data_IF_841859411788
#
_entry.id   IF_841859411788
#
_cell.length_a   1.000
_cell.length_b   1.000
_cell.length_c   1.000
_cell.angle_alpha   90.00
_cell.angle_beta   90.00
_cell.angle_gamma   90.00
#
_symmetry.space_group_name_H-M   'P 1'
#
loop_
_entity.id
_entity.type
_entity.pdbx_description
1 polymer ?
#
# COMPACT_ATOMS: atom_id res chain seq x y z
N UNK A 1 31.30 -24.90 -12.01
CA UNK A 1 30.25 -23.85 -12.19
C UNK A 1 29.10 -23.85 -11.38
N UNK A 2 29.09 -24.62 -10.27
CA UNK A 2 27.63 -24.35 -9.48
C UNK A 2 27.63 -23.38 -8.30
N UNK A 3 29.02 -23.17 -7.26
CA UNK A 3 28.82 -22.08 -6.22
C UNK A 3 27.78 -20.64 -6.15
N UNK A 4 28.04 -19.95 -6.96
CA UNK A 4 27.36 -18.51 -7.19
C UNK A 4 25.95 -18.81 -7.25
N UNK A 5 25.47 -19.81 -8.24
CA UNK A 5 24.21 -19.96 -8.68
C UNK A 5 23.37 -20.32 -7.18
N UNK A 6 23.85 -21.39 -6.26
CA UNK A 6 23.11 -21.50 -4.87
C UNK A 6 22.91 -20.90 -4.13
N UNK A 7 24.35 -20.01 -3.85
CA UNK A 7 24.44 -18.61 -2.91
C UNK A 7 23.74 -17.76 -2.86
N UNK A 8 23.26 -17.10 -4.40
CA UNK A 8 21.94 -16.68 -5.39
C UNK A 8 20.47 -16.92 -4.54
N UNK A 9 20.27 -18.42 -5.03
CA UNK A 9 19.15 -18.87 -4.46
C UNK A 9 18.79 -18.88 -3.11
N UNK A 10 20.26 -19.40 -2.28
CA UNK A 10 19.33 -19.53 -0.68
C UNK A 10 19.16 -17.79 -0.34
N UNK A 11 19.92 -17.08 -0.79
CA UNK A 11 19.91 -15.77 -0.45
C UNK A 11 18.14 -14.74 -1.07
N UNK A 12 18.05 -14.94 -1.99
CA UNK A 12 16.72 -15.10 -2.42
C UNK A 12 15.94 -15.72 -1.41
N UNK A 13 15.79 -17.11 -1.18
CA UNK A 13 14.44 -18.06 -0.42
C UNK A 13 15.03 -17.57 1.08
N UNK A 14 15.62 -17.43 1.47
CA UNK A 14 15.63 -16.11 2.71
C UNK A 14 15.19 -14.65 3.07
N UNK A 15 15.32 -13.94 1.65
CA UNK A 15 14.61 -12.81 2.03
C UNK A 15 13.38 -13.31 1.46
N UNK A 16 12.82 -14.04 0.76
CA UNK A 16 11.62 -14.25 0.08
C UNK A 16 10.53 -14.67 1.87
N UNK A 17 11.42 -15.76 2.59
CA UNK A 17 10.48 -15.70 3.91
C UNK A 17 10.58 -14.76 4.88
N UNK A 18 11.57 -13.85 5.01
CA UNK A 18 11.65 -12.71 6.32
C UNK A 18 10.62 -11.66 5.29
N UNK A 19 10.34 -11.43 4.68
CA UNK A 19 9.34 -10.81 3.24
C UNK A 19 8.28 -11.57 3.69
N UNK A 20 7.75 -12.83 3.53
CA UNK A 20 6.40 -12.90 4.23
C UNK A 20 5.97 -13.11 5.85
N UNK A 21 7.18 -13.34 6.80
CA UNK A 21 7.07 -13.44 8.22
C UNK A 21 6.86 -11.79 8.38
N UNK A 22 7.27 -10.73 8.01
CA UNK A 22 7.14 -9.33 7.88
C UNK A 22 5.43 -9.24 7.74
N UNK A 23 5.28 -9.74 6.30
CA UNK A 23 3.84 -9.55 6.08
C UNK A 23 2.85 -10.10 6.83
N UNK A 24 3.30 -11.10 7.73
CA UNK A 24 2.14 -11.94 8.94
C UNK A 24 1.90 -10.73 10.20
N UNK A 25 3.37 -10.65 10.42
CA UNK A 25 3.24 -9.64 11.80
C UNK A 25 2.74 -8.31 10.82
N UNK A 26 3.09 -7.36 10.36
CA UNK A 26 1.83 -6.61 9.42
C UNK A 26 0.58 -6.41 9.39
N UNK A 27 -0.03 -8.29 9.27
CA UNK A 27 -0.84 -8.13 9.19
C UNK A 27 -1.82 -7.88 10.60
N UNK A 28 -1.16 -8.87 11.63
CA UNK A 28 -1.66 -8.88 13.51
C UNK A 28 -1.63 -7.38 13.76
N UNK A 29 -0.43 -6.65 13.34
CA UNK A 29 0.01 -5.01 13.52
C UNK A 29 -1.39 -4.05 13.70
N UNK A 30 -1.59 -4.26 11.98
CA UNK A 30 -2.90 -3.58 11.30
C UNK A 30 -4.00 -4.20 11.83
N UNK A 31 -4.06 -5.11 12.27
CA UNK A 31 -5.37 -5.71 13.12
C UNK A 31 -5.58 -4.80 14.58
N UNK A 32 -4.21 -4.97 15.27
CA UNK A 32 -4.27 -4.30 16.70
C UNK A 32 -4.75 -3.11 16.36
N UNK A 33 -4.17 -2.26 15.36
CA UNK A 33 -4.50 -0.78 14.88
C UNK A 33 -6.09 -0.73 15.06
N UNK A 34 -6.35 -1.69 14.29
CA UNK A 34 -8.38 -0.95 14.27
C UNK A 34 -8.71 -1.55 15.94
N UNK A 35 -8.28 -2.44 16.37
CA UNK A 35 -8.87 -2.81 17.81
C UNK A 35 -9.01 -1.98 18.87
N UNK A 36 -7.18 -1.11 18.38
CA UNK A 36 -6.80 0.21 19.38
C UNK A 36 -7.99 1.20 18.98
N UNK A 37 -8.34 1.41 17.84
CA UNK A 37 -8.94 2.56 17.11
C UNK A 37 -10.60 2.40 17.65
N UNK A 38 -11.27 1.04 17.75
CA UNK A 38 -12.51 0.66 17.56
C UNK A 38 -12.47 0.65 19.67
N UNK A 39 -11.39 0.44 20.37
CA UNK A 39 -11.21 0.79 22.14
C UNK A 39 -11.31 2.37 22.09
N UNK A 40 -10.32 3.05 21.60
CA UNK A 40 -10.31 4.08 21.78
C UNK A 40 -11.91 5.05 21.47
N UNK A 41 -12.32 4.91 20.39
CA UNK A 41 -13.08 5.55 19.58
C UNK A 41 -14.54 5.26 19.02
N UNK A 42 -14.23 3.77 19.44
CA UNK A 42 -15.55 2.86 19.37
C UNK A 42 -16.20 3.22 17.84
N UNK A 43 -17.56 3.27 17.73
CA UNK A 43 -18.14 3.44 16.30
C UNK A 43 -18.77 5.03 16.42
N UNK A 44 -17.67 6.45 16.47
CA UNK A 44 -18.48 7.13 16.46
C UNK A 44 -18.41 7.94 15.52
N UNK A 45 -18.50 8.95 15.68
CA UNK A 45 -18.29 10.09 13.73
C UNK A 45 -16.98 10.38 14.06
N UNK A 46 -15.88 10.51 15.08
CA UNK A 46 -14.98 11.11 14.93
C UNK A 46 -13.95 9.51 13.98
N UNK A 47 -14.31 8.34 14.97
CA UNK A 47 -13.93 7.19 13.34
C UNK A 47 -14.42 7.17 12.36
N UNK A 48 -15.31 7.34 12.05
CA UNK A 48 -15.82 7.69 11.09
C UNK A 48 -15.67 8.33 10.04
N UNK A 49 -15.19 9.39 10.46
CA UNK A 49 -14.37 10.57 9.70
C UNK A 49 -12.83 10.59 9.10
N UNK A 50 -12.20 9.69 10.45
CA UNK A 50 -10.67 9.31 10.21
C UNK A 50 -11.00 8.32 8.91
N UNK A 51 -11.77 7.07 9.11
CA UNK A 51 -11.61 6.45 8.13
C UNK A 51 -11.75 6.78 7.16
N UNK A 52 -12.83 7.47 6.91
CA UNK A 52 -13.11 8.25 5.52
C UNK A 52 -11.58 8.96 5.08
N UNK A 53 -11.07 9.78 5.74
CA UNK A 53 -10.09 10.82 5.46
C UNK A 53 -8.76 10.07 5.22
N UNK A 54 -8.81 8.68 5.86
CA UNK A 54 -7.41 7.72 5.73
C UNK A 54 -7.51 7.28 4.58
N UNK A 55 -8.25 6.90 4.26
CA UNK A 55 -8.84 6.29 3.23
C UNK A 55 -8.48 6.86 1.34
N UNK A 56 -8.36 8.12 1.77
CA UNK A 56 -8.56 9.06 0.25
C UNK A 56 -6.84 8.65 -0.47
N UNK A 57 -6.06 9.14 0.29
CA UNK A 57 -4.59 8.93 -0.06
C UNK A 57 -4.29 7.69 -0.38
N UNK A 58 -4.53 6.99 -0.06
CA UNK A 58 -5.00 5.29 -0.86
C UNK A 58 -4.94 4.81 -2.24
N UNK A 59 -6.20 6.01 -2.14
CA UNK A 59 -7.07 5.92 -3.22
C UNK A 59 -6.69 6.20 -4.45
N UNK A 60 -6.33 7.84 -4.25
CA UNK A 60 -4.87 8.52 -5.21
C UNK A 60 -3.88 7.93 -5.90
N UNK A 61 -3.31 6.78 -4.67
CA UNK A 61 -1.67 6.63 -4.74
C UNK A 61 -2.34 5.33 -6.31
N UNK A 62 -3.40 5.18 -5.84
CA UNK A 62 -3.57 3.95 -6.67
C UNK A 62 -3.88 3.83 -8.15
N UNK A 63 -4.77 5.21 -7.93
CA UNK A 63 -5.31 6.02 -9.43
C UNK A 63 -4.31 6.40 -9.98
N UNK A 64 -2.95 7.20 -9.73
CA UNK A 64 -2.02 7.92 -10.18
C UNK A 64 -0.58 7.57 -10.34
N UNK A 65 -0.32 6.71 -8.73
CA UNK A 65 1.33 5.99 -8.85
C UNK A 65 1.50 5.20 -8.78
N UNK A 66 0.39 3.66 -8.46
CA UNK A 66 0.67 2.36 -8.18
C UNK A 66 0.76 1.66 -9.53
N UNK A 67 1.14 1.92 -10.83
CA UNK A 67 1.20 1.46 -12.00
C UNK A 67 2.86 1.87 -12.26
N UNK A 68 3.26 2.83 -11.87
CA UNK A 68 4.70 3.36 -12.51
C UNK A 68 5.37 2.68 -11.03
N UNK A 69 4.96 2.71 -9.61
CA UNK A 69 5.64 2.02 -8.64
C UNK A 69 6.03 0.60 -9.02
N UNK A 70 4.84 0.00 -9.72
CA UNK A 70 5.24 -1.83 -10.11
C UNK A 70 5.79 -1.75 -11.55
N UNK A 71 5.86 -0.98 -12.81
CA UNK A 71 6.35 -0.45 -13.30
C UNK A 71 8.27 0.03 -13.58
N UNK A 72 8.51 0.65 -12.24
CA UNK A 72 9.52 0.67 -12.21
C UNK A 72 10.66 -0.36 -11.86
N UNK A 73 10.29 -1.22 -11.51
CA UNK A 73 11.55 -2.28 -11.39
C UNK A 73 11.67 -3.15 -13.19
N UNK A 74 11.50 -3.06 -13.53
CA UNK A 74 11.68 -3.85 -15.45
C UNK A 74 12.03 -2.53 -16.05
N UNK A 75 11.47 -1.14 -15.78
CA UNK A 75 12.02 -0.03 -16.65
C UNK A 75 13.76 0.21 -15.94
N UNK A 76 13.85 0.18 -14.93
CA UNK A 76 15.32 0.21 -14.11
C UNK A 76 15.77 -0.79 -14.63
N UNK A 77 16.05 -1.62 -14.74
CA UNK A 77 16.59 -3.27 -14.82
C UNK A 77 16.97 -2.82 -16.56
N UNK A 78 16.05 -2.46 -17.56
CA UNK A 78 16.43 -2.02 -18.55
C UNK A 78 17.31 -0.71 -19.00
N UNK A 79 17.11 0.14 -17.97
CA UNK A 79 17.64 1.35 -18.32
C UNK A 79 19.12 1.20 -18.13
N UNK A 80 19.93 2.04 -18.66
CA UNK A 80 21.45 1.37 -18.99
C UNK A 80 21.90 1.95 -17.46
N UNK A 81 22.80 0.83 -16.84
CA UNK A 81 24.02 1.52 -15.92
C UNK A 81 23.99 3.19 -15.48
N UNK A 82 24.93 3.71 -16.44
CA UNK A 82 25.05 5.25 -16.31
C UNK A 82 24.22 5.94 -16.16
N UNK A 83 22.55 5.64 -16.75
CA UNK A 83 21.48 6.59 -16.56
C UNK A 83 20.57 6.11 -15.63
N UNK A 84 20.96 5.05 -14.50
CA UNK A 84 19.71 4.52 -13.60
C UNK A 84 19.62 5.36 -12.62
N UNK A 85 20.38 6.55 -11.89
CA UNK A 85 20.55 7.46 -11.35
C UNK A 85 19.87 8.16 -11.91
N UNK A 86 19.90 9.03 -12.75
CA UNK A 86 19.16 9.71 -13.63
C UNK A 86 17.81 9.66 -13.53
N UNK A 87 17.28 8.36 -13.96
CA UNK A 87 15.97 8.01 -14.42
C UNK A 87 15.65 7.55 -12.97
N UNK A 88 16.13 7.28 -11.95
CA UNK A 88 15.41 7.24 -10.44
C UNK A 88 14.93 8.96 -9.93
N UNK A 89 15.97 9.68 -10.30
CA UNK A 89 15.62 10.60 -9.90
C UNK A 89 14.83 11.43 -10.42
N UNK A 90 14.40 11.23 -12.08
CA UNK A 90 13.40 11.82 -12.68
C UNK A 90 12.23 11.32 -11.94
N UNK A 91 12.07 10.60 -12.02
CA UNK A 91 11.22 9.37 -11.71
C UNK A 91 10.52 9.99 -10.26
N UNK A 92 11.25 10.20 -9.47
CA UNK A 92 10.88 10.63 -7.97
C UNK A 92 10.57 12.13 -7.98
N UNK A 93 11.25 12.92 -9.01
CA UNK A 93 10.86 14.49 -9.23
C UNK A 93 9.43 14.41 -9.74
N UNK A 94 8.89 14.03 -10.95
CA UNK A 94 7.68 13.89 -11.33
C UNK A 94 6.89 13.24 -10.65
N UNK A 95 6.69 12.14 -10.04
CA UNK A 95 5.45 12.03 -9.25
C UNK A 95 5.26 12.87 -7.41
N UNK A 96 6.78 13.39 -7.34
CA UNK A 96 6.40 14.15 -5.88
C UNK A 96 6.12 15.66 -6.58
N UNK A 97 6.18 15.98 -7.96
CA UNK A 97 5.39 17.10 -8.45
C UNK A 97 3.72 16.58 -8.34
N UNK A 98 3.35 15.92 -9.10
CA UNK A 98 2.44 15.22 -9.69
C UNK A 98 1.41 14.91 -8.02
N UNK A 99 2.08 14.34 -7.34
CA UNK A 99 1.40 14.27 -5.95
C UNK A 99 0.94 15.16 -4.90
N UNK A 100 1.97 16.04 -4.95
CA UNK A 100 1.96 17.69 -4.93
C UNK A 100 0.93 18.29 -4.92
N UNK A 101 0.80 18.41 -6.35
CA UNK A 101 -0.18 19.20 -6.95
C UNK A 101 -1.37 18.64 -7.12
N UNK A 102 -1.40 17.38 -6.53
CA UNK A 102 -3.17 16.40 -6.44
C UNK A 102 -3.24 16.99 -5.03
N UNK A 103 -2.45 16.95 -3.72
CA UNK A 103 -2.46 17.57 -2.50
C UNK A 103 -2.73 18.79 -3.03
N UNK A 104 -2.23 19.36 -3.08
CA UNK A 104 -3.06 21.13 -3.28
C UNK A 104 -4.37 20.86 -3.21
N UNK A 105 -5.12 20.41 -4.73
CA UNK A 105 -5.72 20.38 -4.65
C UNK A 105 -7.31 19.98 -4.00
N UNK A 106 -6.05 18.41 -3.32
CA UNK A 106 -7.38 17.91 -2.01
C UNK A 106 -7.17 18.80 -0.72
N UNK A 107 -6.61 19.60 -0.86
CA UNK A 107 -6.80 20.48 0.66
C UNK A 107 -7.90 21.90 0.02
N UNK A 108 -7.33 22.09 -1.04
CA UNK A 108 -8.36 23.26 -1.80
C UNK A 108 -10.26 23.08 -1.84
N UNK A 109 -9.97 21.81 -1.93
CA UNK A 109 -11.68 20.87 -2.36
C UNK A 109 -11.93 20.30 -1.25
N UNK A 110 -11.46 20.08 0.08
CA UNK A 110 -11.68 19.27 0.72
C UNK A 110 -12.78 18.94 1.24
N UNK A 111 -13.74 20.02 0.96
CA UNK A 111 -15.49 19.98 1.62
C UNK A 111 -16.25 19.24 0.32
N UNK A 112 -15.69 19.36 -0.81
CA UNK A 112 -16.24 19.03 -1.99
C UNK A 112 -16.29 17.04 -2.30
N UNK A 113 -15.13 16.73 -1.63
CA UNK A 113 -14.36 16.10 -1.39
C UNK A 113 -15.45 15.02 -0.76
N UNK A 114 -15.75 15.61 0.50
CA UNK A 114 -16.31 15.28 1.74
C UNK A 114 -17.62 14.92 1.40
N UNK A 115 -18.07 15.80 0.35
CA UNK A 115 -19.61 15.23 -0.27
C UNK A 115 -20.20 14.63 -0.80
N UNK A 116 -18.56 14.01 -1.40
CA UNK A 116 -18.51 12.79 -2.86
C UNK A 116 -18.19 11.28 -1.94
N UNK A 117 -17.34 11.97 -0.89
CA UNK A 117 -16.43 10.31 -0.32
C UNK A 117 -17.92 10.02 0.70
N UNK A 118 -18.32 10.65 1.53
CA UNK A 118 -19.55 10.44 2.30
C UNK A 118 -20.80 11.97 2.32
N UNK A 119 -21.80 11.11 1.36
CA UNK A 119 -22.61 12.42 1.35
C UNK A 119 -23.61 11.68 1.91
N UNK A 120 -23.87 10.94 2.98
CA UNK A 120 -24.64 10.98 4.20
C UNK A 120 -24.43 11.58 5.48
N UNK A 121 -22.92 11.92 5.35
CA UNK A 121 -22.18 12.77 6.80
C UNK A 121 -22.69 14.53 6.65
N UNK A 122 -23.74 14.60 8.69
CA UNK A 122 -24.02 15.65 8.72
C UNK A 122 -23.02 16.72 9.21
N UNK A 123 -23.13 17.56 9.26
CA UNK A 123 -22.14 19.06 9.54
C UNK A 123 -21.15 18.82 10.10
N UNK A 124 -21.24 18.24 11.24
CA UNK A 124 -20.00 17.72 12.65
C UNK A 124 -18.83 16.68 12.06
N UNK A 125 -19.24 15.34 11.74
CA UNK A 125 -19.00 14.74 10.86
C UNK A 125 -18.22 15.30 9.77
N UNK A 126 -18.85 16.05 8.99
CA UNK A 126 -18.31 16.25 7.76
C UNK A 126 -17.09 17.63 7.80
N UNK A 127 -17.00 18.49 8.68
CA UNK A 127 -16.43 19.49 8.94
C UNK A 127 -15.04 19.14 9.74
N UNK A 128 -15.20 17.66 10.52
CA UNK A 128 -14.15 17.11 11.13
C UNK A 128 -12.86 16.07 9.92
N UNK A 129 -14.07 15.30 9.45
CA UNK A 129 -13.48 15.01 7.98
C UNK A 129 -12.51 15.94 7.04
N UNK A 130 -13.40 16.91 6.70
CA UNK A 130 -12.96 18.52 5.91
C UNK A 130 -11.28 18.45 6.99
N UNK A 131 -11.13 18.39 7.69
CA UNK A 131 -9.92 19.13 8.52
C UNK A 131 -9.01 17.71 8.54
N UNK A 132 -9.68 16.28 8.77
CA UNK A 132 -8.52 15.62 8.74
C UNK A 132 -7.77 15.27 7.04
N UNK A 133 -8.67 15.52 6.27
CA UNK A 133 -8.01 15.45 4.51
C UNK A 133 -7.26 17.05 4.54
N UNK A 134 -7.00 18.13 4.87
CA UNK A 134 -6.50 18.83 4.90
C UNK A 134 -4.96 18.68 5.56
N UNK A 135 -4.91 17.72 6.26
CA UNK A 135 -3.57 17.37 7.34
C UNK A 135 -3.08 15.96 6.22
N UNK A 136 -4.04 14.95 6.30
CA UNK A 136 -3.87 13.12 5.38
C UNK A 136 -3.33 13.49 4.59
N UNK A 137 -3.34 14.19 3.65
CA UNK A 137 -3.51 14.48 1.95
C UNK A 137 -1.82 14.95 1.87
N UNK A 138 -1.76 15.62 2.89
CA UNK A 138 0.33 15.59 2.77
C UNK A 138 0.60 13.82 2.95
N UNK A 139 0.11 12.65 3.82
CA UNK A 139 0.75 11.53 3.36
C UNK A 139 1.20 11.15 1.61
N UNK A 140 0.05 11.77 0.79
CA UNK A 140 0.39 11.22 -0.28
C UNK A 140 2.04 11.23 -1.22
N UNK A 141 2.34 12.42 -1.02
CA UNK A 141 3.62 13.23 -1.67
C UNK A 141 4.74 11.86 -0.86
N UNK A 142 4.57 12.05 0.39
CA UNK A 142 5.73 10.91 1.16
C UNK A 142 5.58 9.40 0.70
N UNK A 143 4.53 9.29 0.92
CA UNK A 143 3.71 7.35 0.17
C UNK A 143 4.46 7.15 -1.05
N UNK A 144 4.21 8.20 -2.20
CA UNK A 144 4.51 8.05 -3.11
C UNK A 144 5.82 7.75 -3.46
N UNK A 145 6.86 8.22 -2.67
CA UNK A 145 8.41 8.72 -3.04
C UNK A 145 8.90 7.41 -1.94
N UNK A 146 8.18 6.95 -0.97
CA UNK A 146 8.54 5.76 -0.29
C UNK A 146 8.45 5.10 -1.06
N UNK A 147 7.27 4.28 -1.87
CA UNK A 147 6.82 3.23 -2.66
C UNK A 147 7.70 3.54 -4.07
N UNK A 148 8.52 4.73 -4.82
CA UNK A 148 9.40 4.80 -5.98
C UNK A 148 10.75 4.17 -4.89
N UNK A 149 11.17 4.53 -3.71
CA UNK A 149 12.20 4.15 -3.28
C UNK A 149 12.11 2.72 -2.73
N UNK A 150 11.47 1.88 -2.17
CA UNK A 150 10.90 0.75 -2.05
C UNK A 150 11.17 -0.25 -3.48
N UNK A 151 10.46 0.08 -4.71
CA UNK A 151 10.70 -0.33 -5.49
C UNK A 151 12.32 -0.22 -6.07
N UNK A 152 12.90 0.90 -6.01
CA UNK A 152 14.25 1.06 -6.03
C UNK A 152 15.70 -0.15 -5.19
N UNK A 153 14.78 -0.01 -3.90
CA UNK A 153 15.63 -1.35 -3.02
C UNK A 153 15.58 -2.23 -3.73
N UNK A 154 14.73 -3.17 -4.26
CA UNK A 154 13.78 -4.24 -4.51
C UNK A 154 14.16 -4.30 -5.86
N UNK A 155 14.91 -3.58 -6.53
CA UNK A 155 15.36 -3.48 -8.26
C UNK A 155 17.11 -3.61 -7.75
N UNK A 156 17.20 -3.35 -6.46
CA UNK A 156 18.91 -3.69 -5.92
C UNK A 156 18.88 -5.36 -5.03
N UNK A 157 17.41 -6.13 -5.29
CA UNK A 157 17.38 -7.90 -4.72
C UNK A 157 17.13 -7.20 -2.71
N UNK A 158 16.90 -6.22 -2.58
CA UNK A 158 17.04 -6.12 -1.11
C UNK A 158 15.52 -5.10 -0.59
N UNK A 159 15.04 -6.23 -0.42
CA UNK A 159 13.26 -6.20 -0.10
C UNK A 159 13.19 -5.92 1.25
N UNK A 160 14.03 -6.14 2.70
CA UNK A 160 13.30 -6.39 4.06
C UNK A 160 13.10 -4.90 4.25
N UNK A 161 14.09 -3.69 3.90
CA UNK A 161 14.32 -2.83 4.91
C UNK A 161 12.57 -1.45 4.16
N UNK A 162 12.36 -2.13 2.93
CA UNK A 162 10.73 -1.51 2.64
C UNK A 162 9.94 -1.92 3.42
N UNK A 163 9.97 -3.42 3.72
CA UNK A 163 8.96 -3.95 4.54
C UNK A 163 8.98 -3.67 5.76
N UNK A 164 10.21 -3.65 6.23
CA UNK A 164 10.21 -3.50 7.35
C UNK A 164 9.67 -2.24 8.05
N UNK A 165 9.97 -1.00 7.11
CA UNK A 165 9.29 0.54 7.33
C UNK A 165 7.86 0.50 7.30
N UNK A 166 7.32 0.14 6.33
CA UNK A 166 5.74 -0.07 6.10
C UNK A 166 5.13 -1.00 6.86
N UNK A 167 5.61 -1.94 6.90
CA UNK A 167 5.15 -2.98 7.61
C UNK A 167 4.98 -3.24 9.51
N UNK A 168 5.72 -2.42 9.99
CA UNK A 168 6.34 -2.31 11.40
C UNK A 168 6.19 -1.18 11.98
N UNK A 169 7.00 -0.13 11.10
CA UNK A 169 7.07 1.15 11.57
C UNK A 169 5.79 2.11 11.24
N UNK A 170 5.61 2.06 10.58
CA UNK A 170 4.08 3.02 10.21
C UNK A 170 2.64 2.24 11.30
N UNK A 171 3.03 0.82 11.14
CA UNK A 171 1.90 0.58 12.39
C UNK A 171 2.01 1.08 13.63
N UNK A 172 3.39 0.52 14.06
CA UNK A 172 3.53 0.95 15.30
C UNK A 172 3.19 2.87 15.61
N UNK A 173 3.71 3.13 15.00
CA UNK A 173 3.14 4.98 15.24
C UNK A 173 2.24 5.10 15.04
N UNK A 174 1.52 4.74 14.41
CA UNK A 174 0.11 4.79 14.24
C UNK A 174 -0.71 4.20 15.48
N UNK A 175 -0.31 3.14 15.83
CA UNK A 175 -0.90 2.48 17.38
C UNK A 175 -0.86 3.29 18.40
N UNK A 176 0.56 4.52 18.20
CA UNK A 176 1.16 5.30 19.73
C UNK A 176 0.25 6.33 19.24
N UNK A 177 -0.36 6.92 18.17
CA UNK A 177 -0.96 7.97 17.94
C UNK A 177 -2.37 7.55 18.10
N UNK A 178 -3.00 6.79 17.54
CA UNK A 178 -4.32 6.45 18.36
C UNK A 178 -4.55 6.25 20.11
N UNK A 179 -3.40 5.67 20.61
CA UNK A 179 -3.63 5.81 22.17
C UNK A 179 -3.47 6.96 22.69
N UNK A 180 -2.25 7.83 22.15
CA UNK A 180 -2.43 9.41 22.65
C UNK A 180 -3.71 10.37 22.02
N UNK A 181 -4.41 10.24 21.08
CA UNK A 181 -5.58 10.93 20.49
C UNK A 181 -6.64 10.77 21.84
N UNK A 182 -7.13 11.76 21.93
CA UNK A 182 -8.63 11.55 22.83
C UNK A 182 -9.71 12.24 21.80
N UNK A 183 -10.89 12.12 22.26
CA UNK A 183 -12.10 12.73 21.72
C UNK A 183 -12.18 14.12 21.69
N UNK A 184 -11.71 14.88 22.32
CA UNK A 184 -11.09 16.50 22.79
C UNK A 184 -9.85 16.87 21.44
N UNK A 185 -8.75 16.05 21.25
CA UNK A 185 -7.77 16.32 20.65
C UNK A 185 -8.07 15.12 18.84
N UNK A 186 -9.02 14.89 18.44
CA UNK A 186 -8.82 14.13 17.34
C UNK A 186 -8.08 13.96 16.60
N UNK A 187 -7.43 16.03 16.34
CA UNK A 187 -6.38 16.44 14.88
C UNK A 187 -5.07 14.82 15.12
N UNK A 188 -4.69 14.39 16.71
CA UNK A 188 -3.55 14.00 16.60
C UNK A 188 -3.24 12.44 15.89
N UNK A 189 -4.53 11.77 15.81
CA UNK A 189 -5.01 10.68 14.53
C UNK A 189 -3.89 10.93 13.18
N UNK A 190 -4.47 12.54 12.65
CA UNK A 190 -4.11 12.74 11.00
C UNK A 190 -2.87 13.43 11.23
N UNK A 191 -2.27 13.59 12.47
CA UNK A 191 -0.73 14.19 12.76
C UNK A 191 0.14 12.54 12.94
N UNK A 192 -0.26 12.02 13.25
CA UNK A 192 0.25 10.29 13.93
C UNK A 192 0.07 9.66 12.44
N UNK A 193 -0.88 9.97 11.35
CA UNK A 193 -0.91 8.99 10.07
C UNK A 193 0.24 10.16 9.12
N UNK A 194 0.74 11.07 9.37
CA UNK A 194 1.34 11.61 8.34
C UNK A 194 2.97 11.70 9.05
N UNK A 195 2.99 11.70 10.41
CA UNK A 195 4.35 11.28 10.85
C UNK A 195 4.55 9.95 10.72
N UNK A 196 4.03 9.17 10.97
CA UNK A 196 4.41 7.01 10.70
C UNK A 196 4.67 7.20 9.05
N UNK A 197 4.52 8.10 7.90
CA UNK A 197 5.18 7.92 7.07
C UNK A 197 6.27 9.00 6.55
N UNK A 198 6.32 9.59 7.05
CA UNK A 198 7.61 10.86 7.30
C UNK A 198 8.79 9.98 8.02
N UNK A 199 8.93 9.40 9.15
CA UNK A 199 9.49 8.54 9.87
C UNK A 199 10.12 7.41 8.65
N UNK A 200 9.01 6.72 8.47
CA UNK A 200 9.15 5.56 7.25
C UNK A 200 10.20 5.90 6.62
N UNK A 201 9.65 6.74 5.52
CA UNK A 201 10.65 7.48 4.30
C UNK A 201 12.02 8.12 5.01
N UNK A 202 12.13 8.82 5.84
CA UNK A 202 13.31 8.97 6.84
C UNK A 202 14.67 7.93 6.84
N UNK A 203 13.92 6.80 7.36
CA UNK A 203 14.47 5.68 7.75
C UNK A 203 15.10 4.99 6.60
N UNK A 204 14.17 4.56 5.91
CA UNK A 204 14.47 3.94 4.77
C UNK A 204 15.64 4.75 3.75
N UNK A 205 15.34 5.99 3.75
CA UNK A 205 16.29 7.44 2.73
C UNK A 205 17.57 6.96 3.57
N UNK A 206 17.47 7.08 4.78
CA UNK A 206 18.75 7.06 5.70
C UNK A 206 19.66 5.88 5.20
N UNK A 207 19.03 4.45 5.09
CA UNK A 207 19.32 2.84 4.88
C UNK A 207 19.78 3.30 3.44
N UNK A 208 19.18 3.62 2.47
CA UNK A 208 19.01 3.64 1.22
C UNK A 208 20.53 4.58 0.90
N UNK A 209 20.82 5.59 1.33
CA UNK A 209 21.82 6.40 1.48
C UNK A 209 23.60 5.78 1.75
N UNK A 210 23.11 5.15 2.89
CA UNK A 210 24.29 4.50 3.41
C UNK A 210 24.79 3.27 3.09
N UNK A 211 23.68 2.44 2.57
CA UNK A 211 23.89 1.21 1.61
C UNK A 211 24.02 1.14 0.22
N UNK A 212 23.48 1.65 -0.05
CA UNK A 212 23.61 1.79 -1.69
C UNK A 212 24.43 3.17 -2.44
N UNK A 213 25.07 4.10 -1.54
CA UNK A 213 25.13 5.64 -2.07
C UNK A 213 23.91 6.37 -3.21
N UNK A 214 22.75 6.38 -2.32
CA UNK A 214 21.55 6.70 -3.54
C UNK A 214 21.63 8.40 -3.10
N UNK A 215 21.82 9.22 -3.90
CA UNK A 215 21.79 10.63 -4.01
C UNK A 215 20.37 10.93 -4.97
N UNK A 216 19.64 11.70 -4.57
CA UNK A 216 18.93 12.50 -5.36
C UNK A 216 19.18 13.68 -5.90
N UNK A 217 19.24 13.65 -7.16
CA UNK A 217 18.69 15.07 -8.03
C UNK A 217 17.93 15.14 -8.85
N UNK A 218 17.45 16.52 -8.21
CA UNK A 218 16.33 16.90 -8.73
C UNK A 218 16.20 17.10 -10.21
N UNK A 219 15.67 16.58 -11.18
CA UNK A 219 15.25 16.27 -12.59
C UNK A 219 13.99 16.38 -12.97
N UNK A 220 13.43 17.09 -13.80
CA UNK A 220 12.39 16.82 -14.52
C UNK A 220 12.09 17.17 -16.12
N UNK A 221 12.37 15.96 -16.17
CA UNK A 221 12.65 15.48 -18.24
C UNK A 221 11.67 14.44 -18.50
N UNK A 222 10.37 14.75 -19.19
CA UNK A 222 9.40 14.55 -18.91
C UNK A 222 9.49 13.44 -20.87
N UNK A 223 10.72 14.46 -21.24
CA UNK A 223 10.86 13.49 -22.81
C UNK A 223 11.97 12.21 -22.93
N UNK A 224 12.27 12.08 -21.52
CA UNK A 224 13.07 11.38 -21.10
C UNK A 224 12.87 9.80 -21.85
N UNK A 225 13.71 9.19 -22.67
CA UNK A 225 13.46 7.78 -23.27
C UNK A 225 13.14 6.71 -22.54
N UNK A 226 13.65 6.74 -21.29
CA UNK A 226 13.36 5.62 -20.11
C UNK A 226 12.64 6.00 -19.10
N UNK A 227 11.88 7.12 -19.05
CA UNK A 227 10.29 7.91 -18.50
C UNK A 227 9.40 7.98 -19.07
N UNK A 228 9.67 7.78 -20.41
CA UNK A 228 8.27 7.47 -21.14
C UNK A 228 7.84 6.11 -21.39
N UNK A 229 8.73 5.06 -21.77
CA UNK A 229 8.86 3.82 -21.51
C UNK A 229 8.32 3.14 -20.33
N UNK A 230 8.61 3.59 -18.86
CA UNK A 230 7.82 3.76 -18.13
C UNK A 230 6.12 3.96 -17.70
N UNK A 231 6.09 5.43 -18.48
CA UNK A 231 4.77 5.97 -18.49
C UNK A 231 4.04 4.70 -19.34
N UNK A 232 4.48 4.17 -20.46
CA UNK A 232 3.63 3.36 -21.47
C UNK A 232 3.36 2.13 -20.86
N UNK A 233 4.15 1.54 -20.05
CA UNK A 233 3.65 0.64 -19.07
C UNK A 233 3.34 0.49 -17.66
N UNK A 234 3.27 1.58 -17.06
CA UNK A 234 2.13 2.38 -16.01
C UNK A 234 1.14 2.25 -15.89
N UNK A 235 0.42 3.20 -16.91
CA UNK A 235 -0.77 3.57 -17.24
C UNK A 235 -1.78 2.12 -17.48
N UNK A 236 -1.71 1.65 -17.99
CA UNK A 236 -2.48 0.50 -18.38
C UNK A 236 -2.79 -0.57 -17.28
N UNK A 237 -1.85 -0.84 -16.47
CA UNK A 237 -1.28 -1.48 -15.10
C UNK A 237 -2.06 -0.39 -13.69
N UNK A 238 -1.76 0.97 -13.94
CA UNK A 238 -2.37 1.51 -13.51
C UNK A 238 -3.95 1.69 -13.30
N UNK A 239 -4.75 1.62 -14.26
CA UNK A 239 -6.07 1.39 -14.96
C UNK A 239 -6.49 -0.05 -14.14
N UNK A 240 -5.89 -0.95 -14.25
CA UNK A 240 -6.52 -2.49 -13.81
C UNK A 240 -6.18 -2.60 -12.50
N UNK A 241 -5.74 -1.28 -11.66
CA UNK A 241 -5.71 -1.45 -10.06
C UNK A 241 -6.76 -0.21 -9.63
N UNK A 242 -6.50 0.65 -9.97
CA UNK A 242 -7.56 1.37 -9.87
C UNK A 242 -9.34 0.69 -9.66
N UNK A 243 -10.13 -0.02 -10.13
CA UNK A 243 -11.38 -0.82 -10.03
C UNK A 243 -11.54 -0.96 -8.42
N UNK A 244 -10.64 -2.04 -7.77
CA UNK A 244 -10.63 -2.39 -6.28
C UNK A 244 -10.66 -1.30 -5.48
N UNK A 245 -9.79 -0.43 -5.85
CA UNK A 245 -10.39 0.84 -5.29
C UNK A 245 -11.27 1.68 -5.29
N UNK A 246 -12.26 1.92 -6.60
CA UNK A 246 -13.43 2.53 -6.76
C UNK A 246 -13.96 1.86 -6.21
N UNK A 247 -14.41 0.37 -6.23
CA UNK A 247 -15.36 -0.32 -5.55
C UNK A 247 -15.27 0.11 -3.66
N UNK A 248 -14.12 0.21 -3.68
CA UNK A 248 -14.34 0.38 -1.84
C UNK A 248 -14.66 1.71 -1.32
N UNK A 249 -14.47 3.07 -2.57
CA UNK A 249 -14.64 3.95 -1.86
C UNK A 249 -16.26 4.29 -2.46
N UNK A 250 -16.59 3.15 -3.46
CA UNK A 250 -18.31 3.31 -3.61
C UNK A 250 -19.12 2.73 -2.25
N UNK A 251 -18.61 1.83 -1.48
CA UNK A 251 -18.81 0.98 -0.39
C UNK A 251 -18.74 2.01 1.15
N UNK A 252 -17.71 2.51 1.18
CA UNK A 252 -18.07 4.03 2.15
C UNK A 252 -18.82 5.08 1.81
N UNK A 253 -18.95 5.57 0.31
CA UNK A 253 -20.11 6.54 0.38
C UNK A 253 -21.67 6.01 0.95
N UNK A 254 -21.84 4.97 0.28
CA UNK A 254 -23.28 4.56 0.62
C UNK A 254 -23.32 3.90 2.35
N UNK A 255 -22.23 3.49 2.85
CA UNK A 255 -22.02 3.43 4.66
C UNK A 255 -22.39 5.04 5.50
N UNK A 256 -21.99 5.66 4.74
CA UNK A 256 -22.01 7.15 5.24
C UNK A 256 -23.89 7.35 5.25
N UNK A 257 -24.36 7.14 4.56
CA UNK A 257 -25.83 7.28 4.72
C UNK A 257 -26.71 6.74 5.43
N UNK A 258 -25.61 5.48 5.68
CA UNK A 258 -26.97 4.21 6.75
C UNK A 258 -26.40 5.08 8.45
N UNK A 259 -26.09 5.79 8.18
CA UNK A 259 -26.15 6.61 10.09
C UNK A 259 -24.80 6.68 11.16
N UNK A 260 -24.46 7.05 11.70
CA UNK A 260 -23.07 7.42 12.96
C UNK A 260 -22.59 5.88 12.89
N UNK A 261 -21.50 5.69 12.84
CA UNK A 261 -20.85 4.33 13.31
C UNK A 261 -20.81 3.45 12.41
N UNK A 262 -21.18 3.17 10.89
CA UNK A 262 -21.79 2.47 10.18
C UNK A 262 -20.20 2.36 9.02
N UNK A 263 -19.58 3.29 9.20
CA UNK A 263 -18.42 3.50 7.76
C UNK A 263 -17.31 2.66 8.75
N UNK A 264 -16.79 3.02 10.36
CA UNK A 264 -15.85 2.48 11.08
C UNK A 264 -16.39 0.96 10.97
N UNK A 265 -17.40 0.86 11.54
CA UNK A 265 -18.39 -0.39 11.74
C UNK A 265 -17.87 -1.47 10.39
N UNK A 266 -17.93 -0.64 9.16
CA UNK A 266 -18.00 -1.43 7.66
C UNK A 266 -16.24 -1.55 7.55
N UNK A 267 -15.68 -0.82 8.40
CA UNK A 267 -13.78 -0.45 7.81
C UNK A 267 -13.50 -2.02 8.93
N UNK A 268 -13.71 -1.67 10.41
CA UNK A 268 -14.01 -3.12 10.90
C UNK A 268 -13.70 -4.34 10.75
N UNK A 269 -14.82 -4.42 10.03
CA UNK A 269 -15.33 -5.71 9.36
C UNK A 269 -14.06 -6.45 8.19
N UNK A 270 -14.22 -5.14 7.18
CA UNK A 270 -13.29 -5.20 6.14
C UNK A 270 -11.90 -6.09 6.23
N UNK A 271 -11.68 -5.60 7.42
CA UNK A 271 -10.29 -5.90 8.29
C UNK A 271 -10.27 -7.12 8.76
N UNK A 272 -10.78 -7.51 9.58
CA UNK A 272 -10.78 -9.05 9.89
C UNK A 272 -11.38 -9.96 8.26
N UNK A 273 -11.89 -9.69 7.53
CA UNK A 273 -12.31 -10.64 6.43
C UNK A 273 -10.79 -10.17 5.71
N UNK A 274 -9.97 -9.20 5.21
CA UNK A 274 -9.13 -8.82 4.62
C UNK A 274 -7.74 -10.11 5.41
N UNK A 275 -7.91 -10.02 6.47
CA UNK A 275 -6.99 -10.97 7.49
C UNK A 275 -7.29 -12.70 6.90
N UNK A 276 -8.21 -13.33 7.00
CA UNK A 276 -8.57 -14.46 6.59
C UNK A 276 -8.50 -14.49 5.17
N UNK A 277 -8.66 -13.84 4.14
CA UNK A 277 -8.61 -14.04 2.91
C UNK A 277 -6.72 -13.90 2.20
N UNK A 278 -6.32 -13.35 3.39
CA UNK A 278 -4.76 -13.00 3.07
C UNK A 278 -4.40 -14.40 3.39
N UNK A 279 -4.52 -14.81 4.54
CA UNK A 279 -4.01 -16.06 5.24
C UNK A 279 -4.32 -17.29 4.45
N UNK A 280 -5.81 -17.30 3.50
CA UNK A 280 -6.05 -18.71 2.67
C UNK A 280 -5.23 -18.39 1.80
N UNK A 281 -5.30 -17.26 0.67
CA UNK A 281 -4.69 -16.79 -0.40
C UNK A 281 -3.12 -17.19 -0.64
N UNK A 282 -2.49 -16.80 0.48
CA UNK A 282 -1.21 -16.66 0.59
C UNK A 282 -0.65 -18.48 1.08
N UNK A 283 -1.52 -18.83 1.46
CA UNK A 283 -1.07 -20.53 1.93
C UNK A 283 -1.59 -21.30 0.72
N UNK A 284 -2.56 -20.86 -0.61
CA UNK A 284 -2.69 -21.45 -1.78
C UNK A 284 -1.78 -21.20 -2.59
N UNK A 285 -0.93 -19.67 -2.65
CA UNK A 285 0.11 -19.65 -3.33
C UNK A 285 1.35 -20.64 -3.10
N UNK A 286 1.85 -20.39 -2.05
CA UNK A 286 2.95 -21.04 -1.24
C UNK A 286 2.90 -22.18 -1.47
N UNK A 287 1.76 -23.03 -1.49
CA UNK A 287 1.85 -24.56 -1.46
C UNK A 287 1.25 -25.13 -2.74
N UNK A 288 0.72 -24.22 -3.47
CA UNK A 288 -0.46 -25.12 -4.05
C UNK A 288 0.51 -24.66 -5.71
N UNK A 289 0.86 -23.22 -5.89
CA UNK A 289 1.45 -22.72 -6.80
C UNK A 289 2.86 -23.62 -7.74
N UNK A 290 3.65 -23.97 -6.23
CA UNK A 290 4.72 -23.85 -6.80
C UNK A 290 4.78 -25.57 -7.43
N UNK A 291 3.72 -26.81 -6.88
CA UNK A 291 3.62 -27.68 -7.10
C UNK A 291 2.98 -28.12 -8.76
N UNK A 292 1.89 -27.41 -8.64
CA UNK A 292 1.41 -26.91 -9.89
C UNK A 292 2.51 -26.61 -11.58
N UNK A 293 3.31 -25.15 -10.85
CA UNK A 293 4.35 -24.80 -12.05
C UNK A 293 5.06 -26.80 -12.17
N UNK A 294 5.87 -27.23 -11.48
CA UNK A 294 6.36 -28.32 -11.56
C UNK A 294 5.82 -29.60 -12.62
N UNK A 295 4.24 -29.83 -12.27
CA UNK A 295 3.44 -30.50 -13.05
C UNK A 295 3.68 -30.17 -14.46
N UNK A 296 3.32 -28.31 -14.96
CA UNK A 296 2.95 -28.17 -16.13
C UNK A 296 4.96 -27.80 -16.74
N UNK A 297 5.67 -27.69 -15.85
CA UNK A 297 6.82 -27.98 -16.71
C UNK A 297 7.39 -29.12 -16.48
N UNK A 298 6.79 -30.04 -16.30
CA UNK A 298 7.03 -31.48 -17.00
C UNK A 298 6.41 -31.92 -17.79
N UNK A 299 5.41 -30.75 -18.52
CA UNK A 299 4.60 -31.81 -19.59
C UNK A 299 3.14 -32.87 -19.10
N UNK A 300 3.26 -32.57 -17.78
CA UNK A 300 2.24 -33.95 -17.40
C UNK A 300 1.07 -33.02 -16.71
N UNK A 301 0.32 -32.48 -18.15
CA UNK A 301 -0.65 -31.29 -17.81
C UNK A 301 -2.20 -31.67 -17.25
N UNK A 302 -2.64 -33.14 -17.37
CA UNK A 302 -3.38 -34.30 -16.14
C UNK A 302 -3.73 -33.92 -14.79
N UNK A 303 -1.70 -34.34 -14.54
CA UNK A 303 -1.61 -34.27 -13.06
C UNK A 303 -1.70 -32.90 -12.47
N UNK A 304 -1.67 -31.92 -13.40
CA UNK A 304 -1.54 -30.55 -13.09
C UNK A 304 -3.11 -30.44 -12.97
N UNK A 305 -3.64 -30.66 -13.75
CA UNK A 305 -5.24 -30.48 -13.70
C UNK A 305 -6.21 -30.87 -12.62
N UNK A 306 -5.52 -32.29 -12.42
CA UNK A 306 -6.23 -33.31 -11.33
C UNK A 306 -5.56 -32.48 -10.00
N UNK A 307 -4.83 -31.83 -9.60
CA UNK A 307 -3.95 -30.95 -8.58
C UNK A 307 -4.95 -29.83 -8.56
N UNK A 308 -4.96 -28.93 -9.34
CA UNK A 308 -5.70 -27.98 -9.31
C UNK A 308 -7.53 -28.46 -8.71
N UNK A 309 -7.85 -29.15 -9.78
CA UNK A 309 -9.43 -29.74 -9.02
C UNK A 309 -9.52 -30.20 -7.89
N UNK A 310 -8.55 -30.63 -7.01
CA UNK A 310 -8.46 -31.33 -5.74
C UNK A 310 -7.86 -30.08 -4.57
N UNK A 311 -7.54 -28.95 -5.24
CA UNK A 311 -7.00 -28.21 -4.31
C UNK A 311 -8.14 -26.80 -3.87
N UNK A 312 -8.79 -26.73 -4.92
CA UNK A 312 -9.94 -25.80 -5.23
C UNK A 312 -11.53 -26.12 -4.10
N UNK A 313 -11.49 -27.47 -4.05
CA UNK A 313 -12.64 -27.60 -3.21
C UNK A 313 -12.20 -27.29 -2.10
N UNK A 314 -10.95 -27.77 -1.87
CA UNK A 314 -10.40 -27.40 -0.37
C UNK A 314 -10.24 -25.88 0.19
N UNK A 315 -10.07 -24.76 -1.02
CA UNK A 315 -10.13 -23.65 -0.50
C UNK A 315 -11.72 -23.29 -0.56
N UNK A 316 -12.49 -23.76 -0.96
CA UNK A 316 -13.69 -23.29 -1.40
C UNK A 316 -14.64 -23.69 0.08
N UNK A 317 -14.61 -24.88 0.69
CA UNK A 317 -14.99 -25.42 1.60
C UNK A 317 -14.72 -24.55 2.98
N UNK A 318 -13.23 -24.57 2.71
CA UNK A 318 -12.84 -23.18 3.70
C UNK A 318 -13.02 -22.31 3.92
N UNK A 319 -13.64 -21.50 2.96
CA UNK A 319 -14.19 -20.54 2.47
C UNK A 319 -16.05 -20.47 2.88
N UNK A 320 -16.64 -21.43 2.80
CA UNK A 320 -18.00 -21.55 3.04
C UNK A 320 -18.24 -22.28 4.00
N UNK A 321 -17.65 -22.22 5.03
CA UNK A 321 -17.69 -23.01 6.49
C UNK A 321 -17.95 -21.86 7.60
N UNK A 322 -17.46 -20.52 6.64
CA UNK A 322 -17.74 -19.19 7.50
C UNK A 322 -18.79 -18.48 7.26
#
# INVERSE_FOLDING_TARGET
MNKKGNITLKNLARSASVTAFLLIISKILGFAREVFLAYCFGTTYIADAYVIAASLPSVLFALFASGFTQSFIPSYVRTDPKNRARFFSNTCSVLLLISLLITGVCIAFRQNIVSLLAPGFSTEPAALTARFIAVISFYLPIFTIFNVLTAYLAAQEDFIPGGFCDFILVNLVLIASILIATPQRPMILAYGYVASMILALAVLWAYARRKHGLRWEPVLDLHDRDFRHLCTLAIPLGLSLMADQINGVVDRMFASGLGEGVTSALSYANRVQSILLTLTTTIFIQVCYPRMNLYFAAGEKEKGSGYVQRALPVSYTHLRAH
#
